data_IF_151144906219
#
_entry.id   IF_151144906219
#
_cell.length_a   1.000
_cell.length_b   1.000
_cell.length_c   1.000
_cell.angle_alpha   90.00
_cell.angle_beta   90.00
_cell.angle_gamma   90.00
#
_symmetry.space_group_name_H-M   'P 1'
#
loop_
_entity.id
_entity.type
_entity.pdbx_description
1 polymer ?
#
# COMPACT_ATOMS: atom_id res chain seq x y z
N UNK A 1 -53.29 -13.23 16.91
CA UNK A 1 -52.34 -12.09 17.32
C UNK A 1 -50.99 -12.86 18.27
N UNK A 2 -50.68 -13.88 18.11
CA UNK A 2 -49.58 -14.30 19.18
C UNK A 2 -48.24 -14.98 18.07
N UNK A 3 -47.47 -13.73 17.09
CA UNK A 3 -46.41 -13.42 17.11
C UNK A 3 -45.42 -12.64 17.03
N UNK A 4 -45.38 -11.82 18.26
CA UNK A 4 -44.55 -10.75 19.01
C UNK A 4 -43.51 -11.84 19.69
N UNK A 5 -43.61 -12.83 20.51
CA UNK A 5 -43.42 -13.20 21.58
C UNK A 5 -41.97 -14.32 21.52
N UNK A 6 -42.13 -15.09 19.81
CA UNK A 6 -40.69 -15.98 19.60
C UNK A 6 -39.68 -15.26 18.96
N UNK A 7 -40.10 -13.95 18.84
CA UNK A 7 -38.90 -12.45 17.62
C UNK A 7 -37.90 -12.45 19.67
N UNK A 8 -38.71 -11.96 20.02
CA UNK A 8 -37.95 -11.31 21.45
C UNK A 8 -36.79 -12.59 22.64
N UNK A 9 -37.04 -13.66 22.23
CA UNK A 9 -36.54 -14.88 22.62
C UNK A 9 -35.57 -15.09 22.03
N UNK A 10 -36.00 -15.37 20.42
CA UNK A 10 -34.31 -15.07 19.54
C UNK A 10 -33.41 -14.06 19.50
N UNK A 11 -34.20 -12.87 19.86
CA UNK A 11 -33.36 -11.86 20.20
C UNK A 11 -32.58 -11.48 21.07
N UNK A 12 -33.08 -12.41 22.62
CA UNK A 12 -32.41 -12.02 23.73
C UNK A 12 -31.12 -13.43 23.80
N UNK A 13 -31.48 -14.57 22.94
CA UNK A 13 -30.67 -15.45 22.91
C UNK A 13 -29.48 -15.15 21.53
N UNK A 14 -29.49 -14.15 20.68
CA UNK A 14 -28.44 -13.86 20.42
C UNK A 14 -27.22 -12.48 21.00
N UNK A 15 -28.19 -12.09 21.54
CA UNK A 15 -27.53 -11.09 22.87
C UNK A 15 -26.60 -12.03 23.71
N UNK A 16 -27.31 -12.89 24.18
CA UNK A 16 -26.32 -13.79 25.30
C UNK A 16 -25.57 -14.42 24.32
N UNK A 17 -25.50 -14.82 23.15
CA UNK A 17 -23.89 -15.59 22.32
C UNK A 17 -23.36 -14.31 21.90
N UNK A 18 -23.35 -13.09 21.57
CA UNK A 18 -22.85 -12.10 21.58
C UNK A 18 -21.95 -11.76 23.35
N UNK A 19 -22.44 -11.83 24.19
CA UNK A 19 -22.24 -11.50 26.07
C UNK A 19 -21.58 -12.71 25.70
N UNK A 20 -21.31 -13.66 25.76
CA UNK A 20 -20.15 -14.97 25.85
C UNK A 20 -19.53 -14.67 25.07
N UNK A 21 -18.95 -14.61 24.01
CA UNK A 21 -18.27 -14.48 23.16
C UNK A 21 -17.32 -13.07 23.12
N UNK A 22 -17.92 -11.90 23.98
CA UNK A 22 -16.96 -11.15 24.55
C UNK A 22 -16.55 -11.87 25.85
N UNK A 23 -17.27 -12.22 26.60
CA UNK A 23 -16.32 -12.57 27.83
C UNK A 23 -14.75 -13.61 28.13
N UNK A 24 -15.52 -14.49 26.66
CA UNK A 24 -14.17 -15.40 26.27
C UNK A 24 -13.19 -14.55 26.18
N UNK A 25 -12.73 -13.67 25.38
CA UNK A 25 -11.58 -12.48 24.50
C UNK A 25 -11.39 -11.61 25.72
N UNK A 26 -11.98 -11.15 26.51
CA UNK A 26 -11.87 -10.01 27.38
C UNK A 26 -11.69 -10.82 29.03
N UNK A 27 -12.76 -11.57 29.52
CA UNK A 27 -12.68 -12.08 30.35
C UNK A 27 -14.10 -10.93 31.17
N UNK A 28 -14.48 -11.81 32.57
CA UNK A 28 -16.14 -11.73 32.89
C UNK A 28 -16.16 -10.11 32.93
N UNK A 29 -16.85 -9.30 32.65
CA UNK A 29 -17.45 -8.19 33.40
C UNK A 29 -17.12 -7.37 34.54
N UNK A 30 -17.51 -8.80 35.54
CA UNK A 30 -17.47 -8.55 36.90
C UNK A 30 -16.15 -9.04 37.29
N UNK A 31 -14.98 -9.44 36.81
CA UNK A 31 -14.26 -9.46 37.13
C UNK A 31 -13.36 -8.04 36.43
N UNK A 32 -13.63 -7.36 36.01
CA UNK A 32 -13.10 -6.02 35.72
C UNK A 32 -13.77 -5.04 36.66
N UNK A 33 -14.62 -5.67 37.39
CA UNK A 33 -15.00 -4.52 38.71
C UNK A 33 -16.51 -3.56 38.14
N UNK A 34 -17.25 -4.64 37.09
CA UNK A 34 -18.88 -3.39 36.56
C UNK A 34 -19.70 -4.56 37.04
N UNK A 35 -20.59 -3.93 37.85
CA UNK A 35 -22.07 -4.58 37.88
C UNK A 35 -22.66 -4.73 36.62
N UNK A 36 -23.04 -6.05 35.99
CA UNK A 36 -24.02 -6.35 34.73
C UNK A 36 -25.85 -6.04 35.15
N UNK A 37 -26.04 -4.97 34.77
CA UNK A 37 -27.53 -5.14 34.77
C UNK A 37 -28.55 -5.96 33.88
N UNK A 38 -28.22 -6.58 33.08
CA UNK A 38 -28.69 -7.49 32.55
C UNK A 38 -29.14 -8.86 33.15
N UNK A 39 -28.42 -9.18 34.23
CA UNK A 39 -28.41 -10.14 35.12
C UNK A 39 -29.74 -9.85 36.47
N UNK A 40 -30.65 -8.58 36.33
CA UNK A 40 -30.98 -7.97 37.68
C UNK A 40 -32.68 -8.46 37.40
N UNK A 41 -32.95 -8.67 35.91
CA UNK A 41 -34.68 -8.37 35.22
C UNK A 41 -35.10 -10.41 35.47
N UNK A 42 -34.30 -11.01 35.33
CA UNK A 42 -33.84 -12.67 35.48
C UNK A 42 -34.87 -13.00 37.31
N UNK A 43 -34.03 -12.26 38.00
CA UNK A 43 -34.24 -12.40 39.60
C UNK A 43 -35.06 -12.42 40.04
N UNK A 44 -36.17 -11.32 39.21
CA UNK A 44 -37.73 -11.06 40.35
C UNK A 44 -39.03 -11.94 39.86
N UNK A 45 -38.73 -12.96 38.97
CA UNK A 45 -40.11 -13.55 38.36
C UNK A 45 -39.93 -15.53 38.85
N UNK A 46 -38.41 -15.45 39.64
CA UNK A 46 -38.44 -17.01 40.01
C UNK A 46 -38.59 -17.40 41.58
N UNK A 47 -39.25 -16.82 42.08
CA UNK A 47 -39.48 -17.31 43.37
C UNK A 47 -40.93 -18.35 43.72
N UNK A 48 -40.79 -19.39 43.10
CA UNK A 48 -41.45 -20.74 43.79
C UNK A 48 -41.02 -22.14 43.31
N UNK A 49 -40.26 -22.48 42.82
CA UNK A 49 -40.23 -24.48 42.81
C UNK A 49 -39.03 -25.01 43.52
N UNK A 50 -38.61 -25.68 44.34
CA UNK A 50 -37.56 -26.12 44.84
C UNK A 50 -37.56 -28.21 43.99
N UNK A 51 -37.40 -28.18 43.41
CA UNK A 51 -36.65 -29.86 43.74
C UNK A 51 -35.48 -29.50 43.10
N UNK A 52 -34.30 -30.31 44.33
CA UNK A 52 -33.05 -30.71 44.06
C UNK A 52 -33.11 -32.07 42.41
N UNK A 53 -31.80 -31.64 42.07
CA UNK A 53 -30.66 -32.73 40.99
C UNK A 53 -29.93 -32.86 41.12
N UNK A 54 -29.20 -34.31 41.28
CA UNK A 54 -28.11 -34.86 41.78
C UNK A 54 -26.95 -34.09 40.59
N UNK A 55 -25.58 -33.85 40.92
CA UNK A 55 -24.59 -34.32 39.62
C UNK A 55 -24.80 -35.43 39.30
N UNK A 56 -24.46 -35.71 37.84
CA UNK A 56 -23.57 -36.07 37.18
C UNK A 56 -23.02 -35.85 36.35
N UNK A 57 -21.60 -35.80 35.94
CA UNK A 57 -20.88 -35.80 34.55
C UNK A 57 -20.86 -36.78 33.79
N UNK A 58 -21.36 -36.80 32.54
CA UNK A 58 -21.26 -37.98 31.56
C UNK A 58 -20.32 -37.08 30.59
N UNK A 59 -19.16 -37.35 30.60
CA UNK A 59 -18.51 -37.65 29.00
C UNK A 59 -18.83 -38.49 28.05
N UNK A 60 -19.58 -37.71 26.83
CA UNK A 60 -19.97 -38.64 25.98
C UNK A 60 -19.18 -38.20 24.57
N UNK A 61 -18.12 -39.61 24.62
CA UNK A 61 -16.96 -39.52 23.75
C UNK A 61 -17.29 -40.06 22.60
N UNK A 62 -17.49 -39.55 21.45
CA UNK A 62 -17.89 -40.45 20.18
C UNK A 62 -16.60 -40.90 19.54
N UNK A 63 -16.97 -42.00 20.01
CA UNK A 63 -15.58 -42.79 18.66
C UNK A 63 -15.94 -43.74 17.72
N UNK A 64 -14.99 -43.25 16.66
CA UNK A 64 -15.25 -44.29 15.54
C UNK A 64 -15.84 -45.33 15.62
N UNK A 65 -16.59 -45.63 13.70
CA UNK A 65 -16.95 -46.54 13.16
C UNK A 65 -16.09 -46.91 12.10
N UNK A 66 -15.17 -48.02 12.18
CA UNK A 66 -14.90 -48.37 11.29
C UNK A 66 -15.34 -49.26 9.67
N UNK A 67 -14.49 -48.50 8.67
CA UNK A 67 -13.99 -50.08 7.58
C UNK A 67 -15.05 -50.61 6.65
N UNK A 68 -14.00 -50.55 5.47
CA UNK A 68 -14.91 -51.10 3.89
C UNK A 68 -15.42 -50.25 2.84
N UNK A 69 -14.81 -50.40 1.92
CA UNK A 69 -13.66 -50.88 0.86
C UNK A 69 -13.54 -50.16 0.11
N UNK A 70 -11.87 -50.77 -0.67
CA UNK A 70 -11.34 -50.46 -1.94
C UNK A 70 -11.28 -48.91 -2.84
N UNK A 71 -10.14 -48.94 -3.43
CA UNK A 71 -8.71 -49.57 -4.54
C UNK A 71 -7.78 -48.55 -4.32
N UNK A 72 -6.60 -48.59 -3.94
CA UNK A 72 -5.63 -48.85 -5.14
C UNK A 72 -5.13 -47.81 -6.18
N UNK A 73 -4.32 -47.18 -5.82
CA UNK A 73 -3.28 -47.22 -6.81
C UNK A 73 -1.92 -46.19 -6.85
N UNK A 74 -0.35 -46.56 -6.74
CA UNK A 74 0.46 -45.88 -7.48
C UNK A 74 0.75 -44.61 -6.88
N UNK A 75 2.48 -44.32 -6.63
CA UNK A 75 3.55 -44.24 -7.05
C UNK A 75 4.27 -43.93 -5.90
N UNK A 76 5.19 -44.64 -4.73
CA UNK A 76 6.74 -45.16 -5.26
C UNK A 76 7.24 -43.98 -5.19
N UNK A 77 8.53 -44.06 -4.36
CA UNK A 77 10.30 -43.60 -4.61
C UNK A 77 10.34 -41.95 -3.59
N UNK A 78 10.99 -41.31 -2.91
CA UNK A 78 12.22 -42.58 -2.87
C UNK A 78 12.52 -41.58 -1.50
N UNK A 79 12.94 -42.74 -0.27
CA UNK A 79 13.77 -42.64 0.70
C UNK A 79 15.52 -42.26 0.76
N UNK A 80 16.08 -41.39 1.40
CA UNK A 80 17.20 -40.94 1.70
C UNK A 80 17.89 -40.90 2.87
N UNK A 81 18.84 -42.01 3.54
CA UNK A 81 19.20 -42.08 5.01
C UNK A 81 19.57 -40.78 5.37
N UNK A 82 19.22 -40.60 6.25
CA UNK A 82 20.21 -39.47 7.63
C UNK A 82 20.56 -40.05 8.46
N UNK A 83 21.71 -40.72 8.29
CA UNK A 83 22.61 -41.40 8.98
C UNK A 83 23.19 -40.25 10.66
N UNK A 84 23.05 -41.16 11.82
CA UNK A 84 23.19 -40.61 13.02
C UNK A 84 24.21 -40.51 13.68
N UNK A 85 24.50 -39.27 14.56
CA UNK A 85 25.69 -39.28 15.18
C UNK A 85 25.64 -37.88 15.79
N UNK A 86 24.69 -37.44 16.98
CA UNK A 86 25.45 -36.50 18.14
C UNK A 86 24.77 -36.58 19.34
N UNK A 87 26.11 -37.85 20.83
CA UNK A 87 26.00 -37.91 21.81
C UNK A 87 25.60 -36.42 22.60
N UNK A 88 24.76 -36.95 23.68
CA UNK A 88 24.38 -36.19 24.65
C UNK A 88 25.75 -36.17 25.55
N UNK A 89 26.05 -35.53 26.04
CA UNK A 89 27.10 -35.60 26.97
C UNK A 89 25.96 -34.38 28.25
N UNK A 90 25.43 -35.28 29.12
CA UNK A 90 24.69 -34.50 30.22
C UNK A 90 25.85 -34.91 31.51
N UNK A 91 26.46 -33.59 31.91
CA UNK A 91 27.09 -33.09 33.46
C UNK A 91 26.13 -32.60 33.75
N UNK A 92 25.20 -32.56 34.76
CA UNK A 92 24.91 -31.71 35.78
C UNK A 92 26.30 -31.41 36.33
N UNK A 93 25.85 -29.69 36.70
CA UNK A 93 26.11 -28.95 38.02
C UNK A 93 25.12 -27.61 38.07
N UNK A 94 24.20 -28.31 38.93
CA UNK A 94 23.11 -27.38 40.46
C UNK A 94 24.85 -25.61 40.27
N UNK A 95 23.92 -25.20 40.18
CA UNK A 95 24.20 -23.71 40.83
C UNK A 95 23.07 -22.88 40.81
N UNK A 96 21.88 -22.73 41.56
CA UNK A 96 21.15 -21.59 41.78
C UNK A 96 21.38 -20.48 42.28
N UNK A 97 21.51 -19.40 41.04
CA UNK A 97 21.56 -18.24 41.39
C UNK A 97 20.37 -17.67 40.94
N UNK A 98 19.76 -16.82 41.85
CA UNK A 98 18.22 -16.65 41.82
C UNK A 98 18.69 -14.93 42.00
N UNK A 99 18.94 -14.62 40.27
CA UNK A 99 18.67 -13.00 39.45
C UNK A 99 17.44 -12.70 40.11
N UNK A 100 16.97 -11.98 41.02
CA UNK A 100 16.00 -10.88 40.67
C UNK A 100 15.95 -10.13 39.56
N UNK A 101 15.33 -10.41 38.83
CA UNK A 101 14.38 -9.08 37.60
C UNK A 101 13.70 -8.22 38.08
N UNK A 102 14.52 -6.68 37.92
CA UNK A 102 13.85 -5.86 38.30
C UNK A 102 12.14 -5.47 37.91
N UNK A 103 11.01 -5.47 38.71
CA UNK A 103 9.67 -5.13 37.95
C UNK A 103 9.77 -3.92 38.02
N UNK A 104 8.89 -4.20 36.71
CA UNK A 104 9.21 -2.69 35.59
C UNK A 104 7.35 -1.77 36.52
N UNK A 105 7.69 -0.56 37.22
CA UNK A 105 6.86 -0.04 37.97
C UNK A 105 6.27 1.09 35.99
N UNK A 106 5.26 1.68 36.44
CA UNK A 106 4.96 2.66 35.69
C UNK A 106 5.42 3.88 35.35
N UNK A 107 5.93 4.81 34.22
CA UNK A 107 6.39 5.94 34.44
C UNK A 107 4.98 6.71 34.44
N UNK A 108 4.75 7.28 35.36
CA UNK A 108 3.96 8.52 35.42
C UNK A 108 4.96 10.08 34.52
N UNK A 109 4.10 10.65 33.86
CA UNK A 109 4.74 11.70 33.37
C UNK A 109 3.55 13.01 33.43
N UNK A 110 3.84 13.51 34.47
CA UNK A 110 3.41 15.49 34.93
C UNK A 110 3.79 15.77 33.68
N UNK A 111 2.70 16.78 33.09
CA UNK A 111 3.28 18.00 32.78
C UNK A 111 2.94 19.14 33.65
N UNK A 112 3.98 19.91 34.28
CA UNK A 112 3.85 20.97 35.20
C UNK A 112 3.00 21.67 34.89
N UNK A 113 2.50 22.52 35.32
CA UNK A 113 1.45 23.75 35.11
C UNK A 113 2.08 25.00 34.67
N UNK A 114 3.35 24.85 34.62
CA UNK A 114 4.30 26.23 34.15
C UNK A 114 4.04 26.82 33.14
N UNK A 115 3.61 26.41 31.82
CA UNK A 115 3.66 26.67 30.61
C UNK A 115 2.11 27.90 30.33
N UNK A 116 1.64 28.20 31.61
CA UNK A 116 0.69 29.09 31.68
C UNK A 116 1.49 30.03 30.90
N UNK A 117 3.00 30.80 31.45
CA UNK A 117 2.91 32.17 31.70
C UNK A 117 3.80 32.50 30.65
N UNK A 118 4.78 31.43 29.93
CA UNK A 118 6.12 32.25 29.13
C UNK A 118 5.89 31.50 27.93
N UNK A 119 4.81 31.52 26.66
CA UNK A 119 4.65 31.00 25.73
C UNK A 119 5.04 32.21 25.08
N UNK A 120 4.82 33.54 25.64
CA UNK A 120 4.75 34.95 24.53
C UNK A 120 6.19 35.40 24.03
N UNK A 121 7.39 35.37 24.49
CA UNK A 121 8.46 36.02 24.06
C UNK A 121 9.28 34.94 22.94
N UNK A 122 9.15 33.81 22.81
CA UNK A 122 9.78 33.14 21.55
C UNK A 122 8.70 33.17 20.02
N UNK A 123 8.29 33.66 20.32
CA UNK A 123 7.17 33.84 18.82
C UNK A 123 7.06 35.78 18.33
N UNK A 124 8.14 36.03 17.94
CA UNK A 124 8.33 36.82 17.21
C UNK A 124 7.82 37.44 15.93
N UNK A 125 6.49 36.94 15.25
CA UNK A 125 5.88 37.16 14.55
C UNK A 125 4.11 37.98 14.91
N UNK A 126 4.86 39.32 15.03
CA UNK A 126 3.38 40.16 15.48
C UNK A 126 2.44 39.49 14.44
N UNK A 127 1.44 39.05 15.15
CA UNK A 127 0.31 38.57 14.40
C UNK A 127 -0.47 40.14 13.53
N UNK A 128 0.27 39.80 12.24
CA UNK A 128 -0.71 41.24 11.34
C UNK A 128 -2.18 41.26 11.35
N UNK A 129 -2.67 42.63 11.42
CA UNK A 129 -3.82 42.82 11.82
C UNK A 129 -4.95 42.39 10.72
N UNK A 130 -4.53 41.30 9.90
CA UNK A 130 -5.46 41.09 8.76
C UNK A 130 -5.66 39.38 9.67
N UNK A 131 -5.02 38.61 10.36
CA UNK A 131 -5.49 37.80 10.95
C UNK A 131 -6.76 37.76 12.29
N UNK A 132 -6.45 39.01 13.06
CA UNK A 132 -7.07 39.00 14.02
C UNK A 132 -8.54 39.09 13.46
N UNK A 133 -8.59 40.31 12.10
CA UNK A 133 -9.83 40.53 11.88
C UNK A 133 -10.49 39.53 10.92
N UNK A 134 -9.27 38.55 10.61
CA UNK A 134 -10.63 37.25 9.72
C UNK A 134 -11.12 36.18 11.17
N UNK A 135 -10.59 36.11 12.49
CA UNK A 135 -10.99 35.46 13.57
C UNK A 135 -11.97 36.48 14.18
N UNK A 136 -12.59 37.75 14.25
CA UNK A 136 -13.27 38.47 15.07
C UNK A 136 -14.71 38.39 13.59
N UNK A 137 -14.11 38.08 12.55
CA UNK A 137 -15.51 37.82 11.98
C UNK A 137 -16.19 36.36 11.77
N UNK A 138 -17.30 36.46 12.93
CA UNK A 138 -18.29 35.27 12.94
C UNK A 138 -19.20 35.53 11.81
N UNK A 139 -18.59 35.26 10.59
CA UNK A 139 -19.56 35.25 9.63
C UNK A 139 -19.52 33.99 8.41
N UNK A 140 -20.15 33.04 8.45
CA UNK A 140 -19.58 31.09 8.13
C UNK A 140 -19.22 31.67 6.77
N UNK A 141 -18.78 29.80 5.85
CA UNK A 141 -17.98 30.39 4.81
C UNK A 141 -18.87 30.35 3.87
N UNK A 142 -19.25 31.31 3.06
CA UNK A 142 -20.20 31.56 1.68
C UNK A 142 -19.76 30.56 0.86
N UNK A 143 -20.10 29.21 0.80
CA UNK A 143 -20.57 28.52 -0.03
C UNK A 143 -21.59 29.62 -0.52
N UNK A 144 -21.74 29.05 -2.47
CA UNK A 144 -22.33 29.84 -2.93
C UNK A 144 -21.52 31.17 -3.43
N UNK A 145 -20.81 31.66 -4.43
CA UNK A 145 -20.77 32.40 -5.69
C UNK A 145 -19.78 32.11 -6.04
N UNK A 146 -20.19 31.53 -7.17
CA UNK A 146 -19.73 30.86 -8.41
C UNK A 146 -21.10 30.88 -10.15
N UNK A 147 -21.94 30.32 -9.35
CA UNK A 147 -22.96 30.28 -10.13
C UNK A 147 -23.96 31.70 -10.27
N UNK A 148 -23.57 32.44 -11.62
CA UNK A 148 -24.33 33.52 -12.17
C UNK A 148 -23.14 34.18 -12.95
N UNK A 149 -23.05 33.52 -14.36
CA UNK A 149 -22.37 34.26 -15.84
C UNK A 149 -22.04 32.99 -17.00
N UNK A 150 -23.28 32.78 -17.46
CA UNK A 150 -23.25 31.91 -18.38
C UNK A 150 -24.85 31.37 -18.78
N UNK A 151 -25.77 32.36 -18.95
CA UNK A 151 -27.03 32.08 -19.30
C UNK A 151 -26.89 32.89 -21.00
N UNK A 152 -26.12 31.98 -22.21
CA UNK A 152 -26.35 32.41 -23.11
C UNK A 152 -25.53 31.77 -24.07
N UNK A 153 -25.86 30.30 -24.33
CA UNK A 153 -26.02 29.71 -25.60
C UNK A 153 -26.35 28.51 -25.35
N UNK A 154 -27.44 28.28 -25.56
CA UNK A 154 -28.27 26.68 -26.17
C UNK A 154 -27.24 26.25 -27.19
N UNK A 155 -27.26 25.29 -27.63
CA UNK A 155 -26.64 24.31 -28.49
C UNK A 155 -24.80 24.02 -27.92
N UNK A 156 -25.30 22.84 -27.10
CA UNK A 156 -23.67 21.82 -26.53
C UNK A 156 -24.17 20.57 -25.71
N UNK A 157 -25.24 20.00 -25.73
CA UNK A 157 -25.77 18.80 -25.27
C UNK A 157 -24.45 18.17 -25.27
N UNK A 158 -23.35 17.91 -25.88
CA UNK A 158 -22.28 17.29 -26.16
C UNK A 158 -21.39 17.44 -24.90
N UNK A 159 -21.11 19.12 -24.53
CA UNK A 159 -19.70 19.47 -23.58
C UNK A 159 -20.18 19.38 -21.86
N UNK A 160 -21.68 18.77 -21.67
CA UNK A 160 -22.14 19.30 -20.15
C UNK A 160 -21.51 17.30 -19.33
N UNK A 161 -21.96 16.04 -20.35
CA UNK A 161 -21.62 14.90 -20.30
C UNK A 161 -19.92 14.68 -20.22
N UNK A 162 -19.22 15.30 -20.58
CA UNK A 162 -17.35 15.44 -20.63
C UNK A 162 -17.17 16.08 -19.50
N UNK A 163 -18.14 17.42 -18.93
CA UNK A 163 -17.40 17.49 -17.89
C UNK A 163 -17.70 16.62 -16.46
N UNK A 164 -19.21 16.19 -16.47
CA UNK A 164 -19.51 14.90 -15.70
C UNK A 164 -18.46 13.76 -15.34
N UNK A 165 -17.81 13.51 -16.64
CA UNK A 165 -17.12 12.19 -16.89
C UNK A 165 -16.22 12.66 -16.18
N UNK A 166 -15.64 13.86 -16.18
CA UNK A 166 -14.12 14.17 -15.84
C UNK A 166 -14.24 14.42 -14.18
N UNK A 167 -15.54 15.39 -13.70
CA UNK A 167 -15.58 15.29 -12.15
C UNK A 167 -15.96 13.71 -11.39
N UNK A 168 -16.57 13.16 -12.34
CA UNK A 168 -16.84 11.65 -11.89
C UNK A 168 -15.01 10.77 -11.40
N UNK A 169 -14.21 11.18 -12.70
CA UNK A 169 -13.24 10.49 -13.11
C UNK A 169 -12.44 11.19 -11.71
N UNK A 170 -12.39 12.50 -11.52
CA UNK A 170 -11.80 13.12 -10.91
C UNK A 170 -11.92 12.58 -8.68
N UNK A 171 -13.20 12.17 -8.66
CA UNK A 171 -13.95 11.89 -7.49
C UNK A 171 -12.94 10.37 -7.92
N UNK A 172 -13.11 9.77 -8.39
CA UNK A 172 -12.74 7.68 -8.08
C UNK A 172 -10.85 8.54 -8.14
N UNK A 173 -10.07 9.31 -8.71
CA UNK A 173 -8.92 9.31 -8.14
C UNK A 173 -8.70 9.96 -6.93
N UNK A 174 -9.30 10.77 -6.62
CA UNK A 174 -9.31 11.13 -5.06
C UNK A 174 -9.60 9.88 -4.08
N UNK A 175 -10.68 9.57 -4.30
CA UNK A 175 -11.41 7.98 -3.82
C UNK A 175 -10.01 7.10 -3.29
N UNK A 176 -9.01 7.43 -2.19
CA UNK A 176 -8.15 7.01 -1.32
C UNK A 176 -8.26 5.13 -1.19
N UNK A 177 -9.66 4.96 -0.68
CA UNK A 177 -9.48 3.25 -0.41
C UNK A 177 -10.18 2.52 -1.47
N UNK A 178 -10.76 2.77 -2.88
CA UNK A 178 -10.53 2.39 -3.97
C UNK A 178 -9.47 2.20 -4.40
N UNK A 179 -8.22 3.37 -4.51
CA UNK A 179 -6.91 3.26 -5.00
C UNK A 179 -6.17 2.03 -4.63
N UNK A 180 -6.62 2.40 -3.37
CA UNK A 180 -5.79 1.01 -1.86
C UNK A 180 -5.78 -0.11 -2.73
N UNK A 181 -7.07 -0.24 -2.57
CA UNK A 181 -7.59 -1.72 -2.93
C UNK A 181 -7.63 -1.94 -4.36
N UNK A 182 -7.43 -1.42 -5.30
CA UNK A 182 -7.28 -1.82 -6.50
C UNK A 182 -5.30 -1.93 -6.50
N UNK A 183 -4.65 -1.26 -6.34
CA UNK A 183 -3.07 -1.55 -6.16
C UNK A 183 -2.59 -2.69 -5.31
N UNK A 184 -3.61 -3.08 -3.87
CA UNK A 184 -2.98 -3.92 -3.31
C UNK A 184 -4.11 -5.31 -3.70
N UNK A 185 -4.90 -4.93 -4.75
CA UNK A 185 -5.58 -6.88 -4.58
C UNK A 185 -5.25 -7.80 -4.88
N UNK A 186 -3.76 -7.74 -6.18
CA UNK A 186 -2.89 -8.52 -6.52
C UNK A 186 -2.04 -9.19 -5.38
N UNK A 187 -1.62 -8.55 -3.95
CA UNK A 187 -1.37 -9.04 -2.50
C UNK A 187 -2.48 -9.52 -2.00
N UNK A 188 -3.67 -9.23 -1.42
CA UNK A 188 -5.03 -9.76 -1.04
C UNK A 188 -4.88 -11.25 -1.57
N UNK A 189 -5.43 -10.75 -2.99
CA UNK A 189 -5.33 -12.43 -3.99
C UNK A 189 -4.54 -13.40 -3.85
N UNK A 190 -2.97 -13.05 -4.15
CA UNK A 190 -1.91 -13.58 -3.59
C UNK A 190 -1.83 -14.82 -2.23
N UNK A 191 -2.43 -14.06 -1.00
CA UNK A 191 -2.35 -14.45 0.14
C UNK A 191 -3.95 -14.73 0.91
N UNK A 192 -5.00 -13.74 0.22
CA UNK A 192 -6.43 -14.17 0.84
C UNK A 192 -7.16 -15.64 -0.09
N UNK A 193 -6.92 -15.93 -1.32
CA UNK A 193 -7.21 -17.15 -2.46
C UNK A 193 -7.15 -18.44 -2.39
N UNK A 194 -6.40 -18.45 -1.71
CA UNK A 194 -6.09 -20.09 -1.26
C UNK A 194 -6.56 -20.60 -0.06
N UNK A 195 -8.41 -20.72 -0.28
CA UNK A 195 -8.91 -22.12 0.95
C UNK A 195 -7.93 -22.96 1.79
N UNK A 196 -7.29 -22.86 1.40
CA UNK A 196 -5.97 -24.29 2.05
C UNK A 196 -5.06 -23.52 3.27
N UNK A 197 -5.17 -22.62 3.12
CA UNK A 197 -4.38 -21.85 4.44
C UNK A 197 -4.82 -21.08 5.10
N UNK A 198 -6.00 -20.95 5.91
CA UNK A 198 -6.36 -20.01 6.99
C UNK A 198 -5.57 -19.80 8.00
N UNK A 199 -4.34 -20.03 7.92
CA UNK A 199 -3.60 -19.52 9.28
C UNK A 199 -3.61 -17.83 9.48
N UNK A 200 -3.63 -17.58 10.62
CA UNK A 200 -3.97 -16.28 11.16
C UNK A 200 -2.15 -15.53 10.59
N UNK A 201 -1.06 -16.03 10.31
CA UNK A 201 -0.10 -15.95 10.04
C UNK A 201 0.04 -15.64 8.58
N UNK A 202 -0.84 -15.69 7.37
CA UNK A 202 -1.06 -15.74 6.07
C UNK A 202 -1.71 -13.99 6.23
N UNK A 203 -2.43 -14.47 7.62
CA UNK A 203 -3.30 -12.36 7.36
C UNK A 203 -2.36 -11.32 7.65
N UNK A 204 -1.91 -11.72 8.78
CA UNK A 204 -0.63 -11.32 8.85
C UNK A 204 0.63 -10.61 7.95
N UNK A 205 0.99 -11.55 7.15
CA UNK A 205 1.78 -11.12 6.12
C UNK A 205 0.89 -10.62 5.42
N UNK A 206 -0.72 -10.46 4.85
CA UNK A 206 -0.83 -9.83 3.81
C UNK A 206 -0.75 -8.37 3.89
N UNK A 207 -1.12 -8.19 5.91
CA UNK A 207 -1.49 -6.88 5.92
C UNK A 207 0.22 -5.84 6.17
N UNK A 208 1.10 -6.65 6.49
CA UNK A 208 2.08 -6.32 6.78
C UNK A 208 2.66 -5.42 5.12
N UNK A 209 2.43 -6.88 4.22
CA UNK A 209 2.74 -6.43 3.21
C UNK A 209 2.53 -5.22 2.27
N UNK A 210 1.02 -5.31 2.40
CA UNK A 210 -0.01 -3.74 2.64
C UNK A 210 0.55 -2.99 3.08
N UNK A 211 0.42 -2.82 4.26
CA UNK A 211 1.43 -1.17 4.80
C UNK A 211 2.29 -1.04 4.45
N UNK A 212 3.32 -1.98 3.80
CA UNK A 212 4.76 -1.21 3.57
C UNK A 212 4.42 -1.23 1.78
N UNK A 213 3.36 -1.99 0.82
CA UNK A 213 3.41 -1.03 -0.18
C UNK A 213 2.71 -0.08 0.31
N UNK A 214 1.67 0.57 0.60
CA UNK A 214 1.64 1.66 1.09
C UNK A 214 2.26 3.05 1.61
N UNK A 215 3.02 2.61 2.62
CA UNK A 215 4.37 3.57 2.75
C UNK A 215 5.33 3.65 2.04
N UNK A 216 5.77 2.77 0.94
CA UNK A 216 6.23 2.62 0.20
C UNK A 216 5.88 4.32 -0.78
N UNK A 217 4.21 3.94 -1.38
CA UNK A 217 3.87 4.96 -2.14
C UNK A 217 3.87 6.20 -1.65
N UNK A 218 3.68 6.62 -0.21
CA UNK A 218 3.74 7.66 0.32
C UNK A 218 5.17 8.32 0.22
N UNK A 219 5.91 7.56 0.39
CA UNK A 219 7.67 7.79 0.89
C UNK A 219 7.61 8.33 -1.16
N UNK A 220 7.47 7.61 -1.81
CA UNK A 220 7.30 7.99 -3.20
C UNK A 220 6.90 8.91 -3.85
N UNK A 221 6.13 9.62 -3.47
CA UNK A 221 5.17 10.49 -3.24
C UNK A 221 5.82 12.08 -3.25
N UNK A 222 6.13 11.81 -1.46
CA UNK A 222 6.94 13.23 -1.09
C UNK A 222 7.79 13.53 -1.79
N UNK A 223 7.54 14.96 -2.60
CA UNK A 223 8.93 15.59 -2.62
C UNK A 223 9.92 16.35 -1.82
N UNK A 224 9.21 16.49 -0.22
CA UNK A 224 10.63 16.69 0.34
C UNK A 224 11.40 16.02 0.42
N UNK A 225 11.15 14.80 0.12
CA UNK A 225 12.41 13.87 0.66
C UNK A 225 13.16 13.76 -0.42
N UNK A 226 14.67 14.03 -0.19
CA UNK A 226 15.97 13.87 -0.80
C UNK A 226 16.03 12.83 -1.53
N UNK A 227 16.28 12.74 -2.38
CA UNK A 227 16.10 11.58 -3.83
C UNK A 227 17.54 10.43 -3.19
N UNK A 228 18.29 10.94 -2.14
CA UNK A 228 18.69 9.88 -1.77
C UNK A 228 18.10 9.19 -0.79
N UNK A 229 17.48 9.75 0.18
CA UNK A 229 16.72 9.16 1.08
C UNK A 229 15.43 8.30 0.97
N UNK A 230 15.18 8.84 -0.29
CA UNK A 230 14.11 8.32 -1.46
C UNK A 230 14.84 6.69 -1.90
N UNK A 231 15.44 6.56 -2.52
CA UNK A 231 16.62 5.33 -2.87
C UNK A 231 17.07 4.59 -2.00
N UNK A 232 16.92 4.94 -0.77
CA UNK A 232 17.19 4.28 0.27
C UNK A 232 16.52 3.37 0.92
N UNK A 233 15.39 4.03 0.86
CA UNK A 233 13.51 3.61 1.62
C UNK A 233 13.08 3.01 0.66
N UNK A 234 12.86 3.04 -0.61
CA UNK A 234 11.90 2.87 -1.21
C UNK A 234 12.31 1.98 -1.90
N UNK A 235 13.92 1.60 -3.01
CA UNK A 235 14.49 1.36 -3.64
C UNK A 235 15.65 0.03 -3.17
N UNK A 236 15.52 0.00 -2.03
CA UNK A 236 16.67 -0.77 -1.22
C UNK A 236 16.43 -2.14 -1.72
N UNK A 237 17.17 -2.97 -2.05
CA UNK A 237 17.05 -4.40 -2.38
C UNK A 237 17.98 -5.20 -1.32
N UNK A 238 17.34 -5.78 -0.85
CA UNK A 238 18.31 -7.25 -0.30
C UNK A 238 19.64 -7.63 -0.70
N UNK A 239 20.43 -8.16 0.33
CA UNK A 239 21.71 -8.45 -0.18
C UNK A 239 21.55 -9.78 -0.22
N UNK A 240 21.59 -9.73 -1.63
CA UNK A 240 21.94 -11.76 -2.09
C UNK A 240 23.20 -11.74 -3.08
N UNK A 241 23.67 -12.91 -2.51
CA UNK A 241 24.84 -13.01 -3.80
C UNK A 241 24.78 -13.23 -5.02
N UNK A 242 25.72 -12.83 -5.38
CA UNK A 242 25.66 -12.38 -6.97
C UNK A 242 25.21 -13.71 -8.02
N UNK A 243 25.65 -14.88 -7.83
CA UNK A 243 25.11 -16.12 -8.20
C UNK A 243 24.06 -16.57 -7.86
N UNK A 244 23.41 -16.50 -6.81
CA UNK A 244 21.74 -16.54 -6.34
C UNK A 244 21.07 -15.87 -7.13
N UNK A 245 21.65 -14.48 -6.96
CA UNK A 245 20.51 -13.12 -7.35
C UNK A 245 20.86 -13.44 -9.21
N UNK A 246 21.70 -13.55 -9.91
CA UNK A 246 21.54 -14.07 -11.47
C UNK A 246 20.33 -15.11 -11.41
N UNK A 247 20.63 -16.41 -10.76
CA UNK A 247 20.21 -17.18 -10.81
C UNK A 247 18.33 -16.75 -10.45
N UNK A 248 17.75 -16.15 -9.62
CA UNK A 248 16.49 -15.77 -9.49
C UNK A 248 16.33 -14.97 -10.28
N UNK A 249 16.85 -14.20 -10.93
CA UNK A 249 16.53 -13.38 -12.27
C UNK A 249 16.21 -13.99 -13.35
N UNK A 250 17.07 -15.45 -13.93
CA UNK A 250 16.88 -15.96 -14.91
C UNK A 250 15.50 -16.74 -14.68
N UNK A 251 15.82 -17.78 -13.19
CA UNK A 251 14.48 -18.45 -13.40
C UNK A 251 12.66 -17.86 -13.52
N UNK A 252 13.25 -15.98 -12.64
CA UNK A 252 11.67 -15.61 -12.75
C UNK A 252 11.57 -14.84 -14.51
N UNK A 253 12.56 -14.70 -14.69
CA UNK A 253 12.63 -14.28 -16.29
C UNK A 253 11.92 -15.23 -17.10
N UNK A 254 12.27 -16.77 -17.12
CA UNK A 254 11.78 -17.87 -17.78
C UNK A 254 10.79 -17.87 -17.10
N UNK A 255 9.87 -17.69 -16.26
CA UNK A 255 8.62 -17.66 -15.42
C UNK A 255 7.60 -16.61 -16.07
N UNK A 256 8.17 -15.56 -16.28
CA UNK A 256 7.00 -14.57 -16.94
C UNK A 256 7.12 -14.74 -18.31
N UNK A 257 8.24 -15.48 -18.98
CA UNK A 257 8.37 -15.48 -20.56
C UNK A 257 6.93 -16.49 -21.31
N UNK A 258 7.25 -17.59 -19.87
CA UNK A 258 6.16 -18.78 -20.61
C UNK A 258 4.64 -18.02 -20.34
N UNK A 259 4.91 -17.81 -19.13
CA UNK A 259 2.78 -17.02 -19.05
C UNK A 259 2.86 -15.90 -19.80
N UNK A 260 3.56 -15.16 -20.53
CA UNK A 260 3.54 -14.02 -21.57
C UNK A 260 3.32 -15.19 -23.07
N UNK A 261 4.02 -16.31 -23.19
CA UNK A 261 4.07 -16.98 -24.19
C UNK A 261 2.83 -18.12 -23.88
N UNK A 262 2.27 -18.72 -23.28
CA UNK A 262 0.92 -19.09 -22.95
C UNK A 262 -0.03 -18.12 -22.95
N UNK A 263 -0.35 -16.90 -22.33
CA UNK A 263 -0.96 -15.87 -22.68
C UNK A 263 -1.44 -15.21 -23.98
N UNK A 264 -0.31 -15.15 -24.82
CA UNK A 264 -0.46 -15.23 -26.18
C UNK A 264 -0.93 -16.16 -27.24
N UNK A 265 -0.72 -17.79 -26.93
CA UNK A 265 -0.93 -18.61 -27.48
C UNK A 265 -2.67 -19.06 -27.05
N UNK A 266 -3.18 -18.87 -25.72
CA UNK A 266 -4.15 -18.44 -25.87
C UNK A 266 -5.09 -17.57 -26.27
N UNK A 267 -4.97 -16.35 -26.70
CA UNK A 267 -5.43 -14.60 -27.13
C UNK A 267 -5.76 -14.04 -25.77
N UNK A 268 -4.46 -14.07 -24.46
CA UNK A 268 -5.90 -13.60 -23.58
C UNK A 268 -4.44 -12.21 -23.60
N UNK A 269 -5.18 -10.98 -23.55
CA UNK A 269 -4.62 -9.81 -23.50
C UNK A 269 -4.15 -9.62 -22.16
N UNK A 270 -2.60 -9.46 -22.11
CA UNK A 270 -1.96 -8.81 -21.03
C UNK A 270 -1.84 -7.18 -20.59
N UNK A 271 -1.80 -7.01 -19.63
CA UNK A 271 -1.64 -5.67 -19.18
C UNK A 271 -0.20 -4.96 -19.82
N UNK A 272 0.18 -4.14 -20.22
CA UNK A 272 1.26 -3.10 -20.84
C UNK A 272 2.25 -3.43 -19.61
N UNK A 273 3.26 -2.89 -20.06
CA UNK A 273 4.33 -2.71 -18.89
C UNK A 273 5.65 -2.18 -19.56
N UNK A 274 6.13 -1.09 -18.83
CA UNK A 274 7.51 0.04 -19.21
C UNK A 274 8.93 -1.28 -19.62
N UNK A 275 9.35 -1.00 -20.23
CA UNK A 275 10.57 -1.58 -20.87
C UNK A 275 11.49 -1.29 -19.95
N UNK A 276 12.15 -2.66 -19.53
CA UNK A 276 13.12 -3.37 -18.79
C UNK A 276 12.60 -3.54 -17.41
N UNK A 277 11.11 -3.28 -17.31
CA UNK A 277 10.78 -3.92 -15.77
C UNK A 277 10.73 -5.66 -15.99
N UNK A 278 10.66 -6.31 -15.17
CA UNK A 278 9.68 -7.49 -14.96
C UNK A 278 8.54 -7.47 -14.84
N UNK A 279 7.32 -8.58 -15.52
CA UNK A 279 6.14 -8.74 -15.31
C UNK A 279 5.89 -9.26 -13.81
N UNK A 280 5.07 -8.60 -13.16
CA UNK A 280 4.43 -9.17 -11.75
C UNK A 280 3.50 -10.06 -12.39
N UNK A 281 3.83 -11.25 -11.96
CA UNK A 281 2.95 -12.48 -11.88
C UNK A 281 2.49 -12.74 -10.59
N UNK A 282 1.82 -13.76 -10.22
CA UNK A 282 1.44 -14.24 -8.69
C UNK A 282 2.77 -14.35 -8.16
N UNK A 283 3.05 -14.95 -8.74
CA UNK A 283 4.77 -15.76 -8.32
C UNK A 283 5.29 -14.45 -7.66
N UNK A 284 5.83 -13.20 -8.23
CA UNK A 284 6.08 -12.37 -7.74
C UNK A 284 5.67 -12.00 -6.58
N UNK A 285 4.24 -11.70 -5.88
CA UNK A 285 3.72 -11.48 -5.02
C UNK A 285 3.88 -12.32 -4.19
N UNK A 286 3.84 -13.68 -4.34
CA UNK A 286 3.61 -14.81 -3.34
C UNK A 286 5.10 -15.01 -3.07
N UNK A 287 6.29 -14.99 -3.59
CA UNK A 287 7.60 -15.19 -3.22
C UNK A 287 8.41 -13.56 -2.54
N UNK A 288 7.70 -12.45 -2.92
CA UNK A 288 8.40 -10.97 -2.42
C UNK A 288 9.70 -10.97 -3.28
N UNK A 289 9.49 -11.80 -4.55
CA UNK A 289 10.56 -11.49 -5.51
C UNK A 289 11.43 -10.14 -5.62
N UNK A 290 10.52 -9.22 -5.75
CA UNK A 290 10.74 -7.89 -5.54
C UNK A 290 12.24 -7.26 -5.02
N UNK A 291 11.58 -7.78 -3.74
CA UNK A 291 12.85 -7.19 -2.68
C UNK A 291 14.46 -7.74 -2.78
N UNK A 292 14.41 -9.06 -3.61
CA UNK A 292 15.41 -9.42 -3.76
C UNK A 292 16.29 -9.50 -5.44
N UNK A 293 15.57 -9.28 -6.38
CA UNK A 293 15.88 -8.38 -7.61
C UNK A 293 15.84 -7.52 -7.90
N UNK A 294 14.62 -6.75 -7.45
CA UNK A 294 14.20 -5.40 -7.62
C UNK A 294 13.27 -5.17 -8.79
N UNK A 295 12.47 -4.57 -9.06
CA UNK A 295 11.16 -4.33 -10.36
C UNK A 295 11.76 -4.37 -11.59
N UNK A 296 13.16 -4.20 -12.02
CA UNK A 296 14.10 -4.65 -13.40
C UNK A 296 15.62 -4.31 -12.60
N UNK A 297 16.12 -4.53 -14.10
CA UNK A 297 17.53 -4.78 -14.40
C UNK A 297 18.43 -3.54 -14.57
N UNK A 298 18.17 -2.50 -13.42
CA UNK A 298 18.48 -1.02 -13.53
C UNK A 298 19.53 -0.64 -14.28
N UNK A 299 20.32 -1.53 -14.33
CA UNK A 299 22.29 -1.15 -15.24
C UNK A 299 21.34 -1.69 -16.61
N UNK A 300 20.06 -2.28 -17.35
CA UNK A 300 19.87 -2.28 -18.64
C UNK A 300 19.38 -1.06 -18.80
N UNK A 301 18.29 -0.29 -17.85
CA UNK A 301 17.31 0.47 -17.88
C UNK A 301 18.48 1.87 -18.31
N UNK A 302 19.34 1.87 -17.24
CA UNK A 302 20.13 3.35 -17.11
C UNK A 302 21.31 2.94 -18.30
N UNK A 303 21.88 1.99 -19.17
CA UNK A 303 22.92 1.72 -19.92
C UNK A 303 21.94 1.77 -21.42
N UNK A 304 20.66 2.40 -21.61
CA UNK A 304 19.58 2.99 -22.37
C UNK A 304 19.75 4.06 -22.63
N UNK A 305 21.02 4.91 -23.06
CA UNK A 305 21.01 5.95 -22.81
C UNK A 305 19.37 6.98 -23.31
N UNK A 306 19.31 8.10 -22.24
CA UNK A 306 18.28 9.02 -22.93
C UNK A 306 18.61 9.28 -24.42
N UNK A 307 19.66 9.98 -24.56
CA UNK A 307 20.62 10.11 -25.57
C UNK A 307 21.37 9.77 -26.56
N UNK A 308 21.24 9.28 -27.94
CA UNK A 308 22.40 8.32 -28.54
C UNK A 308 23.47 9.62 -28.83
N UNK A 309 25.11 9.05 -28.24
CA UNK A 309 25.99 10.06 -28.10
C UNK A 309 26.21 10.25 -29.69
N UNK A 310 26.30 11.65 -30.13
CA UNK A 310 26.45 12.24 -31.30
C UNK A 310 27.12 12.27 -31.98
N UNK A 311 28.61 11.49 -31.30
CA UNK A 311 30.13 12.31 -31.30
C UNK A 311 30.23 13.95 -31.04
N UNK A 312 31.42 13.95 -31.67
CA UNK A 312 31.88 14.93 -31.65
C UNK A 312 31.47 15.95 -33.10
N UNK A 313 31.01 17.13 -32.73
CA UNK A 313 29.83 18.07 -33.79
C UNK A 313 31.59 18.58 -34.01
N UNK A 314 32.12 18.02 -35.68
CA UNK A 314 33.66 18.78 -36.45
C UNK A 314 33.15 19.65 -37.18
N UNK A 315 32.05 19.78 -38.04
CA UNK A 315 31.42 20.93 -38.61
C UNK A 315 30.46 22.20 -38.30
N UNK A 316 30.99 23.36 -38.51
CA UNK A 316 30.65 24.58 -37.94
C UNK A 316 29.30 25.22 -38.97
N UNK A 317 30.17 24.78 -40.14
CA UNK A 317 29.63 25.37 -41.64
C UNK A 317 28.73 24.76 -42.51
N UNK A 318 27.44 25.72 -42.59
CA UNK A 318 26.68 24.28 -44.00
C UNK A 318 25.82 23.33 -42.45
N UNK A 319 24.93 22.30 -43.52
CA UNK A 319 23.85 21.24 -43.24
C UNK A 319 24.55 20.04 -43.99
N UNK A 320 25.41 19.19 -42.92
CA UNK A 320 25.78 17.80 -43.78
C UNK A 320 24.51 17.23 -43.52
N UNK A 321 24.20 16.52 -44.97
CA UNK A 321 23.00 15.91 -45.45
C UNK A 321 23.27 14.28 -46.30
N UNK A 322 22.44 13.91 -46.47
CA UNK A 322 22.69 12.28 -47.29
C UNK A 322 23.06 13.18 -48.44
N UNK A 323 23.05 13.88 -49.00
CA UNK A 323 23.66 14.50 -50.66
C UNK A 323 24.93 15.08 -50.49
N UNK A 324 25.42 15.43 -49.43
CA UNK A 324 26.78 15.98 -49.05
C UNK A 324 26.37 17.35 -48.08
N UNK A 325 27.59 18.24 -48.10
CA UNK A 325 27.46 19.42 -47.57
C UNK A 325 27.17 20.52 -47.86
N UNK A 326 26.23 21.22 -47.45
CA UNK A 326 24.66 22.03 -48.28
C UNK A 326 25.55 23.32 -47.10
N UNK A 327 26.29 24.14 -48.01
CA UNK A 327 26.54 25.37 -47.73
C UNK A 327 25.48 26.72 -47.83
N UNK A 328 24.97 27.54 -47.23
CA UNK A 328 24.12 28.59 -47.65
C UNK A 328 24.62 29.74 -48.16
N UNK A 329 23.91 30.11 -49.18
CA UNK A 329 23.88 31.40 -50.07
C UNK A 329 24.75 32.60 -49.05
N UNK A 330 24.07 32.68 -48.09
CA UNK A 330 24.12 33.69 -46.80
C UNK A 330 26.05 33.10 -46.05
N UNK A 331 26.34 32.00 -45.84
CA UNK A 331 27.35 31.17 -45.41
C UNK A 331 28.62 31.96 -45.74
N UNK A 332 28.19 31.42 -47.37
CA UNK A 332 29.49 31.21 -48.62
C UNK A 332 29.40 33.29 -48.28
N UNK A 333 29.11 34.02 -48.71
CA UNK A 333 28.80 35.34 -48.73
C UNK A 333 29.28 36.19 -47.04
N UNK A 334 29.43 34.85 -46.23
CA UNK A 334 29.82 35.66 -45.09
C UNK A 334 31.40 35.08 -44.72
N UNK A 335 31.73 34.08 -45.40
CA UNK A 335 33.40 33.88 -45.44
C UNK A 335 34.16 34.63 -46.31
N UNK A 336 33.44 34.26 -47.53
CA UNK A 336 33.95 35.33 -49.12
C UNK A 336 34.29 37.19 -48.59
N UNK A 337 33.45 37.88 -47.82
CA UNK A 337 33.74 38.72 -47.07
C UNK A 337 32.81 39.95 -47.90
N UNK A 338 31.76 39.35 -48.07
CA UNK A 338 30.95 40.01 -49.06
C UNK A 338 30.03 40.99 -47.37
N UNK A 339 30.68 42.05 -47.60
CA UNK A 339 30.38 43.48 -46.61
C UNK A 339 29.04 43.21 -47.20
N UNK A 340 27.38 42.51 -47.08
CA UNK A 340 26.07 43.38 -46.77
C UNK A 340 25.97 44.64 -46.85
N UNK A 341 26.70 46.02 -47.41
CA UNK A 341 26.53 47.11 -47.36
C UNK A 341 25.02 47.42 -47.32
N UNK A 342 24.32 46.39 -47.17
CA UNK A 342 22.35 47.11 -47.71
C UNK A 342 21.79 46.75 -46.50
N UNK A 343 21.50 47.27 -45.52
CA UNK A 343 20.19 47.34 -44.85
C UNK A 343 20.25 48.04 -43.42
N UNK A 344 20.82 49.46 -43.44
CA UNK A 344 20.84 50.62 -42.69
C UNK A 344 20.97 51.87 -43.11
N UNK A 345 19.29 51.69 -44.09
CA UNK A 345 19.01 52.83 -44.57
C UNK A 345 17.40 52.38 -44.88
N UNK A 346 16.42 52.92 -43.69
CA UNK A 346 15.37 53.18 -43.63
C UNK A 346 15.71 54.54 -42.12
N UNK A 347 15.94 55.62 -42.28
CA UNK A 347 14.34 56.38 -42.92
C UNK A 347 13.79 56.38 -41.84
N UNK A 348 13.77 57.35 -40.82
CA UNK A 348 13.74 58.95 -40.35
C UNK A 348 12.30 59.52 -40.14
N UNK A 349 11.89 59.08 -39.35
CA UNK A 349 10.37 59.89 -39.97
C UNK A 349 9.96 60.40 -38.04
N UNK A 350 11.03 61.31 -37.34
CA UNK A 350 10.48 62.32 -36.68
C UNK A 350 9.26 62.56 -36.40
N UNK A 351 8.35 62.42 -35.31
CA UNK A 351 7.36 62.61 -34.59
C UNK A 351 7.53 63.76 -33.65
N UNK A 352 7.64 64.66 -33.92
CA UNK A 352 7.11 66.21 -33.00
C UNK A 352 5.80 66.32 -33.57
N UNK A 353 4.93 66.31 -32.60
CA UNK A 353 3.59 66.94 -31.91
C UNK A 353 2.98 66.46 -30.95
#
# INVERSE_FOLDING_TARGET
MSGSDSNDAEFQKQMELQRLAFEKQFGSLEEMGFEDETKKEENEEASSSDNESESNSEVEDYKLGNIENSDEELSSENEEPFDSDMEMDLKEQDNTIEEKQPKRQPKVISFGDSIKDEVDTFSRVKLTDKLIKKMQNKQKPNVTNNLKKNSSKKNNDNEEEEDDDEIERKNLQNDIELQNFIRDSHLLNSFGGSESNMSNDVVGKARMKVMESQMKNLVSQNKHISNKNKTRIVDKIEKVPVNIRKGMIQKHMKRINKFEEDAKDNGIVLAKQSKGSFRKIDFTYKKDIERRIGKGIKSKISNTPVMRDKGLRINAIGRSTRNGLIISKNDINKINGEINKSRNRKGGKSKRK
#
